data_IF_107169726703
#
_entry.id   IF_107169726703
#
_cell.length_a   1.000
_cell.length_b   1.000
_cell.length_c   1.000
_cell.angle_alpha   90.00
_cell.angle_beta   90.00
_cell.angle_gamma   90.00
#
_symmetry.space_group_name_H-M   'P 1'
#
loop_
_entity.id
_entity.type
_entity.pdbx_description
1 polymer ?
#
# COMPACT_ATOMS: atom_id res chain seq x y z
N UNK A 1 -43.04 3.90 4.15
CA UNK A 1 -43.26 3.29 2.75
C UNK A 1 -44.02 3.89 2.03
N UNK A 2 -43.46 4.71 0.97
CA UNK A 2 -43.15 5.22 -0.37
C UNK A 2 -43.73 3.96 -1.29
N UNK A 3 -44.81 3.52 -1.25
CA UNK A 3 -45.20 3.14 -2.53
C UNK A 3 -44.61 3.56 -3.76
N UNK A 4 -43.69 2.62 -4.78
CA UNK A 4 -43.58 2.79 -6.25
C UNK A 4 -44.80 2.31 -6.84
N UNK A 5 -45.27 3.32 -7.42
CA UNK A 5 -46.40 3.02 -8.12
C UNK A 5 -46.69 3.00 -9.79
N UNK A 6 -46.49 2.11 -10.56
CA UNK A 6 -46.27 2.10 -11.67
C UNK A 6 -47.94 2.77 -12.71
N UNK A 7 -47.59 4.42 -13.29
CA UNK A 7 -48.39 4.76 -14.08
C UNK A 7 -49.00 3.77 -15.22
N UNK A 8 -50.28 3.37 -15.26
CA UNK A 8 -50.65 2.98 -16.54
C UNK A 8 -50.38 3.90 -17.88
N UNK A 9 -49.65 3.43 -18.81
CA UNK A 9 -50.03 3.55 -20.41
C UNK A 9 -50.98 4.35 -20.79
N UNK A 10 -50.81 5.38 -20.24
CA UNK A 10 -51.83 6.29 -21.75
C UNK A 10 -51.78 6.30 -23.11
N UNK A 11 -52.73 5.50 -23.80
CA UNK A 11 -52.80 5.53 -25.32
C UNK A 11 -52.31 7.10 -25.71
N UNK A 12 -50.80 7.38 -26.59
CA UNK A 12 -50.81 8.20 -27.15
C UNK A 12 -51.71 8.66 -28.17
N UNK A 13 -52.62 9.78 -29.00
CA UNK A 13 -53.22 9.86 -30.08
C UNK A 13 -52.38 10.10 -31.07
N UNK A 14 -51.22 10.29 -31.45
CA UNK A 14 -50.35 10.71 -32.48
C UNK A 14 -48.98 9.34 -32.19
N UNK A 15 -49.22 8.53 -33.45
CA UNK A 15 -48.96 7.12 -33.59
C UNK A 15 -47.72 7.35 -34.10
N UNK A 16 -46.52 8.51 -34.31
CA UNK A 16 -45.73 8.46 -35.03
C UNK A 16 -44.50 9.51 -33.87
N UNK A 17 -44.85 9.25 -32.59
CA UNK A 17 -44.49 9.68 -31.56
C UNK A 17 -44.62 8.98 -30.28
N UNK A 18 -43.06 8.29 -29.80
CA UNK A 18 -42.48 7.85 -28.48
C UNK A 18 -43.64 8.92 -27.71
N UNK A 19 -44.48 8.31 -26.88
CA UNK A 19 -44.47 9.25 -25.60
C UNK A 19 -43.69 9.08 -24.11
N UNK A 20 -43.00 9.98 -24.04
CA UNK A 20 -42.16 9.82 -22.55
C UNK A 20 -42.62 10.26 -21.54
N UNK A 21 -42.88 9.33 -20.80
CA UNK A 21 -43.93 9.22 -19.47
C UNK A 21 -43.07 8.72 -18.32
N UNK A 22 -42.68 9.62 -16.92
CA UNK A 22 -42.26 8.74 -15.68
C UNK A 22 -42.96 8.17 -15.85
N UNK A 23 -41.84 6.33 -15.96
CA UNK A 23 -42.35 5.48 -15.41
C UNK A 23 -42.87 4.58 -13.73
N UNK A 24 -41.75 5.85 -13.51
CA UNK A 24 -41.73 5.58 -11.81
C UNK A 24 -42.24 7.09 -10.84
N UNK A 25 -43.09 7.08 -10.50
CA UNK A 25 -43.59 8.30 -9.94
C UNK A 25 -43.41 7.81 -8.75
N UNK A 26 -42.65 9.41 -7.78
CA UNK A 26 -42.40 9.44 -6.86
C UNK A 26 -43.57 10.46 -5.93
N UNK A 27 -43.47 10.04 -4.80
CA UNK A 27 -44.31 10.41 -3.67
C UNK A 27 -44.52 11.89 -3.86
N UNK A 28 -45.39 12.79 -4.39
CA UNK A 28 -44.88 13.64 -4.37
C UNK A 28 -45.19 14.83 -3.26
N UNK A 29 -44.19 15.93 -2.81
CA UNK A 29 -43.97 16.59 -1.32
C UNK A 29 -45.26 17.07 -1.31
N UNK A 30 -45.55 17.39 -0.31
CA UNK A 30 -46.12 18.41 -0.20
C UNK A 30 -45.82 20.00 -0.29
N UNK A 31 -46.44 21.60 -0.32
CA UNK A 31 -46.31 22.43 -0.81
C UNK A 31 -45.56 23.10 0.62
N UNK A 32 -45.80 22.44 1.99
CA UNK A 32 -45.50 22.90 3.16
C UNK A 32 -44.06 22.10 3.29
N UNK A 33 -43.53 20.97 2.88
CA UNK A 33 -42.60 19.98 2.67
C UNK A 33 -41.10 20.81 1.43
N UNK A 34 -41.75 20.82 0.58
CA UNK A 34 -41.18 21.77 -0.27
C UNK A 34 -40.65 23.25 0.37
N UNK A 35 -41.65 23.90 0.85
CA UNK A 35 -40.83 24.92 0.97
C UNK A 35 -40.07 25.21 2.32
N UNK A 36 -40.22 23.97 3.08
CA UNK A 36 -38.95 23.70 4.41
C UNK A 36 -37.89 23.07 3.64
N UNK A 37 -37.72 22.09 2.51
CA UNK A 37 -36.78 21.92 1.82
C UNK A 37 -35.90 22.55 1.43
N UNK A 38 -36.69 23.75 0.64
CA UNK A 38 -36.05 24.37 -0.16
C UNK A 38 -35.17 26.17 1.08
N UNK A 39 -35.83 26.32 2.44
CA UNK A 39 -35.30 27.04 3.45
C UNK A 39 -34.27 26.18 3.33
N UNK A 40 -33.73 24.87 3.99
CA UNK A 40 -32.62 24.05 4.23
C UNK A 40 -31.96 24.44 3.09
N UNK A 41 -32.20 24.55 2.04
CA UNK A 41 -31.17 24.12 0.74
C UNK A 41 -30.37 26.13 0.71
N UNK A 42 -31.46 27.41 1.10
CA UNK A 42 -30.97 28.41 0.80
C UNK A 42 -30.29 28.79 2.35
N UNK A 43 -30.22 27.58 3.89
CA UNK A 43 -29.61 27.82 4.19
C UNK A 43 -30.01 29.24 5.18
N UNK A 44 -31.54 29.29 5.37
CA UNK A 44 -32.36 30.29 6.18
C UNK A 44 -32.24 29.42 7.23
N UNK A 45 -31.84 30.08 8.64
CA UNK A 45 -32.07 29.36 9.60
C UNK A 45 -33.83 29.52 10.41
N UNK A 46 -33.85 31.01 9.83
CA UNK A 46 -35.26 31.53 11.09
C UNK A 46 -36.22 30.47 9.84
N UNK A 47 -36.24 30.28 9.09
CA UNK A 47 -37.26 29.64 7.90
C UNK A 47 -37.64 28.35 8.83
N UNK A 48 -36.22 26.91 9.15
CA UNK A 48 -36.12 26.22 8.73
C UNK A 48 -36.83 25.98 10.62
N UNK A 49 -36.19 27.14 11.26
CA UNK A 49 -36.84 26.86 13.07
C UNK A 49 -38.16 27.61 12.94
N UNK A 50 -38.77 28.03 12.06
CA UNK A 50 -39.91 28.11 11.93
C UNK A 50 -40.92 26.82 11.80
N UNK A 51 -40.75 26.49 10.96
CA UNK A 51 -41.02 25.38 10.37
C UNK A 51 -40.80 24.04 11.08
N UNK A 52 -40.00 23.48 11.65
CA UNK A 52 -39.53 22.90 12.62
C UNK A 52 -40.85 22.72 13.91
N UNK A 53 -41.10 23.70 14.51
CA UNK A 53 -41.44 24.52 15.99
C UNK A 53 -43.14 24.22 14.82
N UNK A 54 -43.56 24.59 13.99
CA UNK A 54 -45.08 24.34 13.32
C UNK A 54 -45.17 22.44 13.56
N UNK A 55 -43.96 21.81 12.87
CA UNK A 55 -44.04 20.63 12.46
C UNK A 55 -44.67 19.91 13.95
N UNK A 56 -44.00 20.00 15.21
CA UNK A 56 -43.88 19.69 16.68
C UNK A 56 -45.67 20.02 16.98
N UNK A 57 -46.47 20.75 16.33
CA UNK A 57 -47.40 21.50 17.13
C UNK A 57 -48.42 20.85 16.39
N UNK A 58 -48.29 21.06 15.07
CA UNK A 58 -49.66 21.07 14.20
C UNK A 58 -49.81 19.28 13.42
N UNK A 59 -48.23 19.01 13.37
CA UNK A 59 -47.94 17.78 12.34
C UNK A 59 -48.54 17.50 10.81
N UNK A 60 -48.34 18.88 10.21
CA UNK A 60 -48.42 18.92 9.44
C UNK A 60 -47.76 18.55 8.35
N UNK A 61 -46.40 18.05 8.34
CA UNK A 61 -44.83 18.03 7.57
C UNK A 61 -44.22 16.86 8.28
N UNK A 62 -43.84 15.87 7.63
CA UNK A 62 -42.59 14.86 7.90
C UNK A 62 -41.63 15.65 7.93
N UNK A 63 -40.74 15.97 9.13
CA UNK A 63 -39.75 16.30 9.27
C UNK A 63 -38.65 15.54 8.30
N UNK A 64 -38.53 15.04 8.11
CA UNK A 64 -37.60 13.71 7.26
C UNK A 64 -38.17 13.27 5.71
N UNK A 65 -39.25 14.68 5.47
CA UNK A 65 -39.30 13.82 3.95
C UNK A 65 -37.93 14.47 2.80
N UNK A 66 -38.07 13.50 1.94
CA UNK A 66 -37.14 13.37 0.84
C UNK A 66 -37.26 14.18 -0.31
N UNK A 67 -36.42 14.76 -0.86
CA UNK A 67 -36.60 15.55 -2.13
C UNK A 67 -36.51 14.31 -3.73
N UNK A 68 -36.70 14.68 -4.57
CA UNK A 68 -36.82 13.54 -5.38
C UNK A 68 -35.83 13.45 -6.28
N UNK A 69 -34.74 13.42 -5.19
CA UNK A 69 -33.67 13.20 -5.32
C UNK A 69 -32.70 11.93 -4.06
N UNK A 70 -33.74 12.05 -3.46
CA UNK A 70 -33.60 10.99 -2.18
C UNK A 70 -32.87 11.82 -0.96
N UNK A 71 -32.51 12.81 -1.25
CA UNK A 71 -32.46 13.45 0.24
C UNK A 71 -32.84 14.08 1.05
N UNK A 72 -32.66 14.18 2.01
CA UNK A 72 -33.21 14.46 3.34
C UNK A 72 -32.89 16.18 3.41
N UNK A 73 -33.43 16.52 4.44
CA UNK A 73 -33.29 17.92 4.95
C UNK A 73 -32.09 18.17 6.01
N UNK A 74 -31.19 16.69 6.34
CA UNK A 74 -29.95 16.65 6.68
C UNK A 74 -29.11 16.61 5.90
N UNK A 75 -28.97 16.00 4.96
CA UNK A 75 -28.53 15.51 3.49
C UNK A 75 -28.11 17.04 3.27
N UNK A 76 -29.29 17.91 2.65
CA UNK A 76 -28.84 19.03 1.81
C UNK A 76 -27.83 19.96 2.80
N UNK A 77 -28.33 19.77 4.09
CA UNK A 77 -27.81 20.65 5.27
C UNK A 77 -26.29 20.37 5.36
N UNK A 78 -25.89 19.27 4.99
CA UNK A 78 -24.09 18.83 5.13
C UNK A 78 -23.84 18.96 3.95
N UNK A 79 -24.93 19.23 2.54
CA UNK A 79 -23.92 19.42 0.90
C UNK A 79 -23.60 20.72 1.12
N UNK A 80 -24.82 21.73 1.84
CA UNK A 80 -24.28 22.76 1.75
C UNK A 80 -22.99 23.52 3.28
N UNK A 81 -23.13 22.56 3.40
CA UNK A 81 -21.70 22.52 4.86
C UNK A 81 -22.60 23.65 5.66
N UNK A 82 -23.40 23.88 5.56
CA UNK A 82 -24.57 24.39 6.81
C UNK A 82 -24.61 23.76 8.32
N UNK A 83 -23.59 24.14 9.06
CA UNK A 83 -23.34 23.57 10.42
C UNK A 83 -24.34 23.80 11.16
N UNK A 84 -25.12 25.32 11.25
CA UNK A 84 -25.89 25.94 12.02
C UNK A 84 -27.26 25.23 12.28
N UNK A 85 -27.57 24.99 10.63
CA UNK A 85 -28.54 24.10 10.40
C UNK A 85 -28.53 22.96 10.57
N UNK A 86 -27.23 22.26 10.42
CA UNK A 86 -27.11 20.59 11.11
C UNK A 86 -27.54 21.01 12.38
N UNK A 87 -26.65 21.15 13.09
CA UNK A 87 -27.00 21.13 14.98
C UNK A 87 -28.92 21.72 15.05
N UNK A 88 -29.36 22.64 14.73
CA UNK A 88 -31.10 22.98 14.76
C UNK A 88 -31.62 21.95 14.42
N UNK A 89 -31.38 20.89 13.04
CA UNK A 89 -31.71 19.86 12.48
C UNK A 89 -31.80 18.39 13.64
N UNK A 90 -30.25 18.68 14.40
CA UNK A 90 -29.79 17.41 15.64
C UNK A 90 -30.73 17.65 16.35
N UNK A 91 -30.99 19.09 17.08
CA UNK A 91 -31.54 19.08 17.93
C UNK A 91 -33.24 18.68 18.36
N UNK A 92 -33.65 18.48 16.95
CA UNK A 92 -35.09 18.12 17.00
C UNK A 92 -35.12 16.55 16.54
N UNK A 93 -34.25 15.93 16.45
CA UNK A 93 -34.62 14.51 16.65
C UNK A 93 -34.47 13.92 15.50
N UNK A 94 -33.82 14.55 13.99
CA UNK A 94 -33.85 14.23 12.69
C UNK A 94 -33.21 12.74 12.60
N UNK A 95 -33.93 11.83 11.25
CA UNK A 95 -33.64 10.76 11.79
C UNK A 95 -31.98 10.55 10.57
N UNK A 96 -30.99 10.18 11.71
CA UNK A 96 -29.30 10.19 10.84
C UNK A 96 -29.29 9.06 9.96
N UNK A 97 -29.74 8.21 10.05
CA UNK A 97 -29.65 7.41 9.09
C UNK A 97 -28.29 6.90 8.43
N UNK A 98 -27.95 7.65 7.14
CA UNK A 98 -26.58 7.48 6.67
C UNK A 98 -26.03 8.85 6.38
N UNK A 99 -26.35 9.48 7.18
CA UNK A 99 -25.93 11.23 6.93
C UNK A 99 -24.46 11.29 7.52
N UNK A 100 -24.06 9.98 8.12
CA UNK A 100 -22.35 10.45 8.68
C UNK A 100 -21.90 10.03 7.85
N UNK A 101 -22.00 8.25 6.96
CA UNK A 101 -21.18 8.25 5.93
C UNK A 101 -21.03 8.69 4.54
N UNK A 102 -22.41 10.13 4.37
CA UNK A 102 -22.53 10.76 3.44
C UNK A 102 -21.67 12.16 3.77
N UNK A 103 -21.45 12.51 5.05
CA UNK A 103 -20.82 13.09 5.31
C UNK A 103 -19.20 13.44 5.20
N UNK A 104 -18.93 11.76 5.41
CA UNK A 104 -17.56 11.09 5.14
C UNK A 104 -17.02 11.51 3.68
N UNK A 105 -18.01 11.26 2.85
CA UNK A 105 -17.91 11.01 1.56
C UNK A 105 -17.66 12.63 0.71
N UNK A 106 -18.57 13.36 1.21
CA UNK A 106 -18.37 14.93 1.04
C UNK A 106 -17.34 15.49 1.51
N UNK A 107 -16.35 14.68 2.53
CA UNK A 107 -15.30 15.22 3.08
C UNK A 107 -15.32 16.27 3.86
N UNK A 108 -16.95 16.82 4.78
CA UNK A 108 -17.19 17.48 5.75
C UNK A 108 -16.38 17.45 7.32
N UNK A 109 -15.66 17.77 7.60
CA UNK A 109 -15.08 17.59 8.90
C UNK A 109 -15.82 18.13 9.78
N UNK A 110 -16.22 18.91 10.11
CA UNK A 110 -17.52 19.77 11.11
C UNK A 110 -18.58 19.17 11.21
N UNK A 111 -19.59 18.30 10.07
CA UNK A 111 -20.24 17.96 9.95
C UNK A 111 -20.31 16.27 10.48
N UNK A 112 -19.06 15.74 10.20
CA UNK A 112 -18.84 14.28 11.22
C UNK A 112 -18.38 14.75 12.73
N UNK A 113 -17.69 15.96 12.89
CA UNK A 113 -17.46 15.78 14.32
C UNK A 113 -18.85 16.29 15.20
N UNK A 114 -19.78 17.14 14.66
CA UNK A 114 -21.32 16.94 14.83
C UNK A 114 -21.89 16.11 15.54
N UNK A 115 -22.40 15.22 14.00
CA UNK A 115 -22.45 13.67 13.88
C UNK A 115 -22.17 12.86 15.10
N UNK A 116 -20.90 12.87 15.31
CA UNK A 116 -20.19 11.77 16.37
C UNK A 116 -20.11 12.26 17.49
N UNK A 117 -20.68 13.50 18.03
CA UNK A 117 -21.02 14.45 19.68
C UNK A 117 -22.54 14.28 19.73
N UNK A 118 -23.20 14.14 19.01
CA UNK A 118 -24.36 14.02 19.02
C UNK A 118 -25.01 12.46 19.10
N UNK A 119 -24.37 12.09 18.57
CA UNK A 119 -24.83 10.26 18.91
C UNK A 119 -24.17 9.27 20.23
N UNK A 120 -25.35 9.51 21.18
CA UNK A 120 -24.82 9.06 22.11
C UNK A 120 -24.19 7.31 22.33
N UNK A 121 -22.93 7.97 23.24
CA UNK A 121 -22.54 6.36 23.69
C UNK A 121 -23.00 5.31 24.02
N UNK A 122 -23.47 4.57 22.57
CA UNK A 122 -24.39 3.29 23.05
C UNK A 122 -23.17 2.33 23.24
N UNK A 123 -23.31 1.83 24.42
CA UNK A 123 -21.90 0.79 24.97
C UNK A 123 -21.37 -0.12 24.14
N UNK A 124 -21.96 -0.69 22.97
CA UNK A 124 -21.64 -1.33 21.81
C UNK A 124 -20.31 -0.90 21.19
N UNK A 125 -19.35 -1.50 21.07
CA UNK A 125 -17.95 -1.07 20.76
C UNK A 125 -17.80 -1.30 18.72
N UNK A 126 -19.20 -1.12 18.30
CA UNK A 126 -19.60 -1.36 16.66
C UNK A 126 -20.36 -0.23 17.24
N UNK A 127 -20.44 0.76 16.01
CA UNK A 127 -21.18 1.28 15.86
C UNK A 127 -22.62 0.91 15.25
N UNK A 128 -23.58 0.61 16.19
CA UNK A 128 -24.63 -0.36 16.36
C UNK A 128 -25.11 -0.46 14.68
N UNK A 129 -25.79 -1.64 14.71
CA UNK A 129 -26.37 -2.24 13.55
C UNK A 129 -27.87 -1.18 13.31
N UNK A 130 -27.59 -0.12 13.00
CA UNK A 130 -28.87 1.07 12.35
C UNK A 130 -28.73 1.09 11.04
N UNK A 131 -27.44 0.63 10.03
CA UNK A 131 -27.74 0.34 8.86
C UNK A 131 -27.98 -0.82 7.99
N UNK A 132 -29.58 -1.38 8.52
CA UNK A 132 -30.21 -2.17 7.99
C UNK A 132 -31.46 -1.91 7.31
N UNK A 133 -31.95 -0.53 7.95
CA UNK A 133 -33.03 -0.01 7.58
C UNK A 133 -33.28 1.51 6.85
N UNK A 134 -32.94 0.88 5.09
CA UNK A 134 -33.57 1.54 4.39
C UNK A 134 -32.85 0.77 3.38
N UNK A 135 -34.54 0.68 2.43
CA UNK A 135 -34.41 0.32 1.39
C UNK A 135 -33.79 0.77 0.12
N UNK A 136 -33.33 2.45 0.58
CA UNK A 136 -32.81 3.05 -0.06
C UNK A 136 -31.59 3.46 0.46
N UNK A 137 -30.55 2.49 1.10
CA UNK A 137 -29.21 3.18 1.34
C UNK A 137 -28.14 3.19 0.00
N UNK A 138 -27.34 4.40 0.20
CA UNK A 138 -26.85 4.44 -1.36
C UNK A 138 -25.48 3.06 -0.95
N UNK A 139 -24.95 3.36 0.19
CA UNK A 139 -24.01 2.50 0.07
C UNK A 139 -24.11 1.02 0.85
N UNK A 140 -22.90 0.14 0.07
CA UNK A 140 -23.20 -0.99 0.49
C UNK A 140 -23.09 -1.70 2.27
N UNK A 141 -23.70 -2.56 2.41
CA UNK A 141 -23.94 -2.26 4.08
C UNK A 141 -22.51 -2.89 4.44
N UNK A 142 -21.71 -3.20 4.32
CA UNK A 142 -20.36 -3.78 4.82
C UNK A 142 -19.85 -2.65 4.38
N UNK A 143 -19.80 -1.35 4.51
CA UNK A 143 -18.84 -0.31 4.74
C UNK A 143 -19.18 0.38 5.72
N UNK A 144 -18.12 0.06 6.84
CA UNK A 144 -17.94 0.69 8.23
C UNK A 144 -17.47 3.01 7.83
N UNK A 145 -18.20 2.98 8.55
CA UNK A 145 -17.46 5.09 8.55
C UNK A 145 -16.47 4.80 8.40
N UNK A 146 -15.23 4.19 9.22
CA UNK A 146 -13.31 4.28 9.08
C UNK A 146 -13.22 3.87 7.82
N UNK A 147 -13.91 2.57 7.04
CA UNK A 147 -13.42 2.00 5.67
C UNK A 147 -13.54 3.64 4.56
N UNK A 148 -14.81 3.90 5.01
CA UNK A 148 -15.50 4.86 3.89
C UNK A 148 -14.33 6.40 3.93
N UNK A 149 -13.83 6.65 5.76
CA UNK A 149 -12.85 7.57 5.44
C UNK A 149 -11.52 7.41 4.97
N UNK A 150 -11.28 5.69 5.66
CA UNK A 150 -9.79 5.54 4.72
C UNK A 150 -10.23 5.87 2.92
N UNK A 151 -11.20 5.34 2.87
CA UNK A 151 -11.43 5.52 1.23
C UNK A 151 -10.66 6.76 0.65
N UNK A 152 -11.60 7.76 1.06
CA UNK A 152 -11.52 9.09 0.62
C UNK A 152 -9.93 9.81 1.34
N UNK A 153 -9.09 9.19 2.07
CA UNK A 153 -7.95 9.41 2.51
C UNK A 153 -7.77 10.61 3.09
N UNK A 154 -8.81 11.36 3.88
CA UNK A 154 -8.91 12.10 5.02
C UNK A 154 -8.17 12.02 6.31
N UNK A 155 -7.11 12.70 6.64
CA UNK A 155 -6.57 12.33 7.93
C UNK A 155 -7.01 12.93 8.87
N UNK A 156 -7.69 14.08 8.68
CA UNK A 156 -8.64 14.52 9.93
C UNK A 156 -9.96 13.51 10.49
N UNK A 157 -10.69 13.52 9.08
CA UNK A 157 -11.94 12.21 9.14
C UNK A 157 -11.35 11.11 10.16
N UNK A 158 -10.85 10.42 9.71
CA UNK A 158 -9.84 9.06 10.04
C UNK A 158 -9.39 9.13 11.75
N UNK A 159 -8.60 10.50 12.18
CA UNK A 159 -7.77 10.50 13.32
C UNK A 159 -9.43 10.75 14.55
N UNK A 160 -10.62 11.74 13.88
CA UNK A 160 -11.39 11.56 14.63
C UNK A 160 -11.99 10.17 14.97
N UNK A 161 -11.63 9.22 13.80
CA UNK A 161 -12.63 7.96 14.21
C UNK A 161 -11.74 6.96 14.76
N UNK A 162 -10.57 6.98 14.47
CA UNK A 162 -9.75 6.28 15.74
C UNK A 162 -9.88 6.79 17.11
N UNK A 163 -9.57 8.27 17.36
CA UNK A 163 -9.93 8.63 18.75
C UNK A 163 -11.01 7.88 19.10
N UNK A 164 -12.56 7.56 18.62
CA UNK A 164 -13.50 6.80 19.17
C UNK A 164 -13.01 5.51 19.02
N UNK A 165 -12.24 4.85 19.20
CA UNK A 165 -11.70 3.08 19.04
C UNK A 165 -12.23 2.57 18.16
N UNK A 166 -12.66 2.98 16.73
CA UNK A 166 -13.19 2.25 15.98
C UNK A 166 -12.36 1.66 15.39
N UNK A 167 -12.59 -0.28 15.09
CA UNK A 167 -11.60 -0.67 14.27
C UNK A 167 -12.07 -1.69 12.95
N UNK A 168 -11.38 -2.00 12.20
CA UNK A 168 -11.46 -2.39 11.15
C UNK A 168 -11.58 -4.08 11.25
N UNK A 169 -12.17 -4.94 10.47
CA UNK A 169 -12.19 -6.23 10.43
C UNK A 169 -10.73 -6.66 9.84
N UNK A 170 -10.04 -7.86 10.59
CA UNK A 170 -8.92 -8.22 9.66
C UNK A 170 -9.24 -9.14 8.98
N UNK A 171 -8.99 -8.82 7.50
CA UNK A 171 -9.63 -9.99 6.42
C UNK A 171 -9.14 -11.30 6.31
N UNK A 172 -9.30 -12.08 6.38
CA UNK A 172 -9.14 -13.66 6.35
C UNK A 172 -8.90 -13.96 4.74
N UNK A 173 -7.65 -14.98 4.65
CA UNK A 173 -7.06 -15.84 4.02
C UNK A 173 -8.33 -15.81 2.83
N UNK A 174 -8.09 -15.99 1.37
CA UNK A 174 -8.98 -16.13 0.27
C UNK A 174 -9.38 -18.01 0.71
N UNK A 175 -8.39 -18.41 1.02
CA UNK A 175 -8.80 -19.93 1.26
C UNK A 175 -9.28 -20.42 2.73
N UNK A 176 -10.03 -19.23 3.37
CA UNK A 176 -10.43 -19.40 4.78
C UNK A 176 -11.57 -20.54 4.81
N UNK A 177 -11.24 -21.51 5.42
CA UNK A 177 -12.49 -22.27 5.82
C UNK A 177 -13.36 -22.11 7.12
N UNK A 178 -13.00 -20.81 7.63
CA UNK A 178 -14.26 -20.74 9.05
C UNK A 178 -16.08 -20.38 8.62
N UNK A 179 -16.58 -21.02 9.55
CA UNK A 179 -17.75 -21.08 9.09
C UNK A 179 -18.47 -19.39 8.87
N UNK A 180 -18.02 -18.69 9.31
CA UNK A 180 -18.43 -16.76 9.02
C UNK A 180 -17.68 -16.80 6.89
N UNK A 181 -16.99 -17.62 7.03
CA UNK A 181 -16.44 -17.24 5.63
C UNK A 181 -17.22 -17.90 4.26
N UNK A 182 -17.52 -19.82 4.80
CA UNK A 182 -18.51 -20.31 4.38
C UNK A 182 -19.78 -19.70 4.34
N UNK A 183 -20.37 -19.18 5.28
CA UNK A 183 -21.73 -18.92 5.44
C UNK A 183 -21.52 -18.06 4.50
N UNK A 184 -20.90 -16.48 4.99
CA UNK A 184 -21.15 -15.23 3.79
C UNK A 184 -20.83 -15.82 2.53
N UNK A 185 -20.23 -16.28 1.58
CA UNK A 185 -19.80 -16.40 0.30
C UNK A 185 -20.72 -17.54 -0.23
N UNK A 186 -21.59 -18.69 0.51
CA UNK A 186 -22.55 -19.03 -0.06
C UNK A 186 -23.85 -18.78 0.12
N UNK A 187 -24.13 -17.40 1.17
CA UNK A 187 -25.46 -16.09 0.50
C UNK A 187 -25.44 -15.76 -0.42
N UNK A 188 -23.73 -14.91 -0.52
CA UNK A 188 -23.58 -14.20 -1.56
C UNK A 188 -21.90 -13.70 -1.75
N UNK A 189 -21.17 -14.78 -2.68
CA UNK A 189 -20.14 -14.59 -3.15
C UNK A 189 -19.78 -13.71 -4.00
N UNK A 190 -20.35 -12.33 -4.42
CA UNK A 190 -19.99 -10.81 -4.72
C UNK A 190 -20.13 -10.44 -3.87
N UNK A 191 -20.74 -10.40 -2.35
CA UNK A 191 -20.57 -9.45 -1.60
C UNK A 191 -19.44 -10.03 -0.51
N UNK A 192 -19.10 -10.91 -0.76
CA UNK A 192 -18.00 -11.40 0.05
C UNK A 192 -16.92 -11.14 -0.83
N UNK A 193 -16.42 -11.28 -1.87
CA UNK A 193 -15.10 -11.32 -2.64
C UNK A 193 -15.28 -9.39 -2.02
N UNK A 194 -16.42 -8.71 -2.24
CA UNK A 194 -15.99 -7.11 -2.46
C UNK A 194 -16.33 -6.00 -1.25
N UNK A 195 -16.99 -6.77 -0.33
CA UNK A 195 -15.99 -6.57 1.18
C UNK A 195 -14.83 -6.80 1.54
N UNK A 196 -14.27 -7.70 1.18
CA UNK A 196 -12.69 -8.24 1.21
C UNK A 196 -11.83 -7.09 0.75
N UNK A 197 -12.16 -6.81 -0.51
CA UNK A 197 -11.70 -5.78 -1.48
C UNK A 197 -11.86 -4.36 -0.53
N UNK A 198 -13.02 -3.92 -0.07
CA UNK A 198 -12.83 -2.43 0.16
C UNK A 198 -12.44 -2.61 1.56
N UNK A 199 -12.28 -3.73 2.72
CA UNK A 199 -11.59 -3.96 3.83
C UNK A 199 -9.93 -3.91 3.58
N UNK A 200 -9.47 -4.77 2.07
CA UNK A 200 -8.23 -4.19 1.90
C UNK A 200 -8.02 -2.85 1.64
N UNK A 201 -8.54 -2.19 0.98
CA UNK A 201 -8.76 -1.17 -0.08
C UNK A 201 -8.31 0.39 1.45
N UNK A 202 -9.23 -0.05 2.19
CA UNK A 202 -8.43 0.66 3.40
C UNK A 202 -8.05 0.66 4.19
N UNK A 203 -7.60 -0.35 4.30
CA UNK A 203 -6.04 -0.98 5.28
C UNK A 203 -5.34 -0.41 4.37
N UNK A 204 -4.78 -0.18 2.89
CA UNK A 204 -4.14 0.33 2.38
C UNK A 204 -3.80 1.62 1.79
N UNK A 205 -4.62 2.45 2.88
CA UNK A 205 -4.73 3.92 2.72
C UNK A 205 -3.67 4.45 3.39
N UNK A 206 -3.00 5.51 2.34
CA UNK A 206 -2.08 6.25 3.47
C UNK A 206 -1.68 6.59 4.72
N UNK A 207 -3.19 7.94 4.72
CA UNK A 207 -3.34 8.12 5.50
C UNK A 207 -3.65 7.57 7.08
N UNK A 208 -4.41 6.43 7.00
CA UNK A 208 -4.70 4.87 8.49
C UNK A 208 -3.31 4.65 8.46
N UNK A 209 -2.45 3.75 7.34
CA UNK A 209 -1.31 3.33 7.79
C UNK A 209 -0.08 4.10 8.41
N UNK A 210 -0.28 5.75 7.97
CA UNK A 210 0.84 6.66 8.95
C UNK A 210 0.09 6.93 10.54
N UNK A 211 -1.58 7.03 10.60
CA UNK A 211 -1.64 7.30 12.33
C UNK A 211 -2.04 5.92 12.90
N UNK A 212 -1.69 4.88 12.54
CA UNK A 212 -2.14 3.47 13.49
C UNK A 212 -1.16 2.91 12.82
N UNK A 213 -0.08 2.21 12.38
CA UNK A 213 1.21 1.80 11.99
C UNK A 213 2.31 2.75 13.08
N UNK A 214 3.20 1.35 13.93
CA UNK A 214 4.29 1.62 14.50
C UNK A 214 5.47 1.90 13.74
N UNK A 215 5.40 1.14 12.55
CA UNK A 215 6.62 1.14 11.67
C UNK A 215 5.73 1.54 9.57
N UNK A 216 5.45 2.64 9.77
CA UNK A 216 4.43 2.78 8.39
C UNK A 216 5.21 2.21 7.03
N UNK A 217 6.48 1.92 7.17
CA UNK A 217 7.31 1.47 5.98
C UNK A 217 7.48 -0.15 5.89
N UNK A 218 7.25 -0.73 7.30
CA UNK A 218 6.82 -2.00 6.97
C UNK A 218 5.72 -2.17 6.77
N UNK A 219 4.68 -1.68 7.06
CA UNK A 219 3.36 -1.81 7.17
C UNK A 219 3.17 -2.10 6.00
N UNK A 220 3.54 -1.22 5.23
CA UNK A 220 3.47 -0.63 3.57
C UNK A 220 4.30 -1.12 2.44
N UNK A 221 5.14 -2.20 3.01
CA UNK A 221 5.75 -3.50 2.52
C UNK A 221 5.14 -4.64 2.11
N UNK A 222 4.59 -5.19 3.79
CA UNK A 222 3.86 -6.31 3.72
C UNK A 222 2.56 -6.01 3.00
N UNK A 223 1.89 -5.32 2.85
CA UNK A 223 0.45 -4.86 2.64
C UNK A 223 0.65 -4.87 1.26
N UNK A 224 1.39 -4.30 0.84
CA UNK A 224 1.71 -4.18 -0.70
C UNK A 224 2.39 -5.42 -1.35
N UNK A 225 2.95 -5.84 -0.74
CA UNK A 225 3.48 -7.66 -1.29
C UNK A 225 2.05 -8.49 -0.83
N UNK A 226 1.36 -8.36 -0.10
CA UNK A 226 0.20 -9.52 0.29
C UNK A 226 -0.57 -9.15 -0.58
N UNK A 227 -1.30 -7.73 -1.42
CA UNK A 227 -2.19 -7.14 -2.35
C UNK A 227 -1.40 -7.49 -3.81
N UNK A 228 0.11 -8.19 -3.92
CA UNK A 228 0.79 -8.48 -4.86
C UNK A 228 0.07 -9.41 -5.10
N UNK A 229 0.49 -10.78 -3.82
CA UNK A 229 -0.03 -12.17 -4.42
C UNK A 229 -1.50 -12.27 -4.57
N UNK A 230 -2.81 -11.58 -3.78
CA UNK A 230 -4.16 -11.54 -3.81
C UNK A 230 -4.34 -11.12 -5.37
N UNK A 231 -3.39 -10.95 -5.80
CA UNK A 231 -3.88 -10.13 -7.08
C UNK A 231 -3.85 -11.21 -8.16
N UNK A 232 -2.90 -12.01 -8.14
CA UNK A 232 -2.60 -13.52 -8.89
C UNK A 232 -3.50 -14.68 -8.10
N UNK A 233 -4.40 -14.61 -6.86
CA UNK A 233 -5.11 -15.62 -7.06
C UNK A 233 -6.98 -15.09 -7.18
N UNK A 234 -6.70 -13.93 -7.27
CA UNK A 234 -7.90 -13.28 -7.63
C UNK A 234 -7.78 -12.90 -8.66
N UNK A 235 -9.07 -13.12 -10.11
CA UNK A 235 -8.18 -12.92 -11.45
C UNK A 235 -9.45 -11.84 -11.60
N UNK A 236 -10.69 -11.62 -11.07
CA UNK A 236 -11.95 -10.57 -10.81
C UNK A 236 -11.69 -9.20 -10.78
N UNK A 237 -10.50 -9.36 -9.42
CA UNK A 237 -10.22 -7.88 -8.94
C UNK A 237 -9.08 -7.59 -8.82
N UNK A 238 -8.22 -8.35 -9.98
CA UNK A 238 -6.77 -8.24 -10.06
C UNK A 238 -6.43 -6.89 -10.14
N UNK A 239 -7.42 -5.93 -11.07
CA UNK A 239 -6.73 -4.75 -11.25
C UNK A 239 -6.52 -3.86 -10.30
N UNK A 240 -7.16 -4.20 -9.44
CA UNK A 240 -7.62 -2.92 -8.14
C UNK A 240 -6.78 -3.45 -7.12
N UNK A 241 -6.27 -4.67 -6.66
CA UNK A 241 -5.29 -5.00 -5.93
C UNK A 241 -3.83 -4.50 -6.53
N UNK A 242 -3.90 -4.63 -7.86
CA UNK A 242 -2.12 -3.98 -8.33
C UNK A 242 -2.31 -2.59 -8.02
N UNK A 243 -3.13 -2.12 -8.29
CA UNK A 243 -3.42 -0.55 -8.20
C UNK A 243 -3.47 -0.06 -6.55
N UNK A 244 -4.07 -0.89 -5.46
CA UNK A 244 -3.89 -0.70 -4.20
C UNK A 244 -1.97 -1.12 -3.88
N UNK A 245 -1.67 -2.32 -4.40
CA UNK A 245 -0.09 -2.49 -4.03
C UNK A 245 0.99 -1.91 -4.61
N UNK A 246 0.10 -1.33 -5.75
CA UNK A 246 1.47 0.34 -6.07
C UNK A 246 1.17 1.41 -5.06
N UNK A 247 -0.32 1.80 -4.50
CA UNK A 247 -0.25 3.10 -3.65
C UNK A 247 0.46 2.95 -2.37
N UNK A 248 0.74 1.68 -1.52
CA UNK A 248 1.38 1.06 -0.06
C UNK A 248 2.63 1.88 -1.23
N UNK A 249 3.51 1.00 -2.52
CA UNK A 249 4.74 1.07 -2.87
C UNK A 249 5.20 2.93 -2.87
N UNK A 250 4.13 3.85 -3.65
CA UNK A 250 4.39 5.00 -3.60
C UNK A 250 4.56 5.70 -2.41
N UNK A 251 3.28 5.21 -1.21
CA UNK A 251 3.49 5.71 -0.01
C UNK A 251 4.74 5.59 0.71
N UNK A 252 5.59 4.33 0.73
CA UNK A 252 6.96 3.72 1.34
C UNK A 252 7.95 5.03 0.78
N UNK A 253 7.55 5.05 -0.44
CA UNK A 253 9.07 5.65 -1.12
C UNK A 253 8.28 7.18 -1.14
N UNK A 254 7.76 7.92 -0.87
CA UNK A 254 7.07 9.53 -0.39
C UNK A 254 7.10 9.75 1.19
N UNK A 255 7.27 8.70 1.88
CA UNK A 255 7.68 8.96 3.41
C UNK A 255 9.62 8.89 3.60
N UNK A 256 10.07 7.96 2.33
CA UNK A 256 11.40 7.78 2.22
C UNK A 256 11.64 9.76 1.72
N UNK A 257 11.07 9.99 0.75
CA UNK A 257 11.33 11.44 0.14
C UNK A 257 11.14 12.45 0.96
N UNK A 258 10.59 12.79 2.40
CA UNK A 258 10.45 13.19 3.33
C UNK A 258 11.76 13.46 4.06
N UNK A 259 12.82 12.75 4.86
CA UNK A 259 13.93 12.55 5.19
C UNK A 259 15.26 13.79 4.55
N UNK A 260 15.36 14.51 5.45
CA UNK A 260 15.95 15.29 5.50
C UNK A 260 17.48 15.51 5.49
N UNK A 261 18.19 14.45 6.28
CA UNK A 261 19.55 14.47 6.48
C UNK A 261 19.49 13.35 6.07
N UNK A 262 21.42 13.00 5.86
CA UNK A 262 21.79 11.61 5.84
C UNK A 262 21.95 10.57 6.94
N UNK A 263 21.59 11.18 8.51
CA UNK A 263 21.74 10.85 9.78
C UNK A 263 19.95 9.83 9.73
N UNK A 264 19.14 10.48 9.51
CA UNK A 264 17.36 10.23 9.31
C UNK A 264 17.34 8.94 8.52
N UNK A 265 17.82 9.65 7.14
CA UNK A 265 17.77 8.30 6.14
C UNK A 265 18.88 7.13 6.31
N UNK A 266 19.91 6.80 7.18
CA UNK A 266 20.48 5.70 7.59
C UNK A 266 19.70 5.32 9.02
N UNK A 267 19.07 5.44 9.36
CA UNK A 267 18.32 5.67 10.59
C UNK A 267 17.17 4.99 10.41
N UNK A 268 16.96 5.24 9.16
CA UNK A 268 15.31 4.45 8.43
C UNK A 268 16.00 2.67 8.19
N UNK A 269 17.48 3.34 7.21
CA UNK A 269 17.50 2.55 6.74
C UNK A 269 18.18 1.16 7.09
N UNK A 270 18.54 1.65 8.35
CA UNK A 270 19.50 0.20 9.59
C UNK A 270 18.61 -0.50 10.09
N UNK A 271 17.27 0.43 10.35
CA UNK A 271 16.21 0.06 11.14
C UNK A 271 15.69 -1.52 11.49
N UNK A 272 15.80 -2.21 12.64
CA UNK A 272 15.30 -3.19 12.32
C UNK A 272 14.31 -3.68 13.34
N UNK A 273 13.58 -4.50 13.25
CA UNK A 273 12.25 -5.06 13.97
C UNK A 273 12.95 -4.98 15.46
N UNK A 274 11.83 -5.03 16.33
CA UNK A 274 12.72 -5.51 17.70
C UNK A 274 12.24 -7.11 18.16
N UNK A 275 11.73 -7.42 17.18
CA UNK A 275 11.55 -9.08 17.36
C UNK A 275 12.54 -9.94 16.89
N UNK A 276 13.64 -9.24 16.17
CA UNK A 276 14.77 -9.92 15.62
C UNK A 276 16.26 -9.54 16.58
N UNK A 277 15.94 -8.69 17.83
CA UNK A 277 17.08 -8.11 18.94
C UNK A 277 17.73 -8.71 19.75
N UNK A 278 17.43 -10.22 19.61
CA UNK A 278 18.64 -10.61 20.43
C UNK A 278 19.69 -11.31 19.56
N UNK A 279 21.02 -10.88 19.84
CA UNK A 279 22.15 -11.64 19.68
C UNK A 279 23.20 -10.92 18.72
N UNK A 280 23.02 -9.66 18.26
CA UNK A 280 24.44 -8.78 17.30
C UNK A 280 25.30 -7.98 17.77
N UNK A 281 26.63 -8.04 17.47
CA UNK A 281 27.60 -7.24 17.85
C UNK A 281 27.62 -5.57 17.02
N UNK A 282 27.77 -4.68 18.18
CA UNK A 282 27.57 -3.13 17.77
C UNK A 282 28.37 -2.76 16.47
N UNK A 283 28.94 -3.39 16.08
CA UNK A 283 29.95 -3.17 14.80
C UNK A 283 29.44 -3.48 13.31
N UNK A 284 27.63 -4.49 13.60
CA UNK A 284 27.24 -4.11 12.19
C UNK A 284 26.20 -3.27 11.68
N UNK A 285 26.19 -2.02 12.41
CA UNK A 285 25.59 -0.59 12.48
C UNK A 285 25.20 -0.21 10.79
N UNK A 286 25.67 -1.11 9.63
CA UNK A 286 25.64 -0.71 8.23
C UNK A 286 24.82 -2.05 7.67
N UNK A 287 24.87 -2.71 8.01
CA UNK A 287 23.74 -3.91 7.91
C UNK A 287 22.28 -3.67 6.88
N UNK A 288 22.42 -2.16 6.62
CA UNK A 288 21.00 -1.91 6.22
C UNK A 288 19.38 -2.77 5.95
N UNK A 289 19.34 -3.29 7.09
CA UNK A 289 18.66 -4.37 7.27
C UNK A 289 16.96 -3.58 6.01
N UNK A 290 16.56 -2.87 6.65
CA UNK A 290 15.24 -2.49 6.12
C UNK A 290 15.43 -2.47 4.00
N UNK A 291 16.84 -2.01 4.04
CA UNK A 291 16.88 -2.09 2.49
C UNK A 291 16.95 -3.21 1.86
N UNK A 292 17.38 -4.16 3.02
CA UNK A 292 17.66 -5.66 2.31
C UNK A 292 16.05 -6.06 2.50
N UNK A 293 15.40 -5.76 3.15
CA UNK A 293 13.97 -6.34 3.34
C UNK A 293 13.37 -5.69 2.28
N UNK A 294 13.22 -4.17 1.63
CA UNK A 294 12.76 -3.63 0.57
C UNK A 294 13.28 -4.59 -0.37
N UNK A 295 14.09 -4.89 -0.57
CA UNK A 295 14.67 -6.05 -1.78
C UNK A 295 13.96 -7.33 -1.58
N UNK A 296 13.50 -8.10 -0.52
CA UNK A 296 12.62 -9.14 -0.33
C UNK A 296 11.40 -8.59 -0.88
N UNK A 297 11.03 -7.61 -0.29
CA UNK A 297 9.52 -7.38 -0.75
C UNK A 297 9.22 -6.63 -2.46
N UNK A 298 10.25 -6.49 -3.20
CA UNK A 298 10.30 -6.44 -4.44
C UNK A 298 10.25 -4.61 -4.71
N UNK A 299 10.25 -3.74 -3.48
CA UNK A 299 9.90 -2.46 -3.54
C UNK A 299 11.02 -1.50 -4.17
N UNK A 300 11.13 -1.40 -5.76
CA UNK A 300 12.05 -1.29 -6.72
C UNK A 300 11.92 0.25 -6.77
N UNK A 301 10.92 1.21 -6.45
CA UNK A 301 10.65 2.59 -6.23
C UNK A 301 11.38 3.08 -5.18
N UNK A 302 11.09 2.45 -4.09
CA UNK A 302 11.85 3.24 -2.52
C UNK A 302 13.47 2.83 -2.72
N UNK A 303 14.02 1.44 -3.47
CA UNK A 303 15.54 1.82 -3.60
C UNK A 303 15.87 2.23 -4.29
N UNK A 304 15.25 2.57 -5.39
CA UNK A 304 15.41 3.79 -6.75
C UNK A 304 15.60 5.31 -6.37
N UNK A 305 14.95 5.47 -5.16
CA UNK A 305 14.62 6.74 -5.08
C UNK A 305 16.72 7.74 -4.75
N UNK A 306 16.31 8.34 -5.20
CA UNK A 306 17.83 9.46 -4.94
C UNK A 306 18.53 9.53 -3.99
N UNK A 307 18.25 10.06 -2.61
CA UNK A 307 18.42 9.73 -1.34
C UNK A 307 18.84 8.20 -1.11
N UNK A 308 18.11 7.52 -1.03
CA UNK A 308 18.64 6.32 -1.06
C UNK A 308 19.89 5.87 -1.56
N UNK A 309 19.94 5.92 -3.07
CA UNK A 309 20.75 5.72 -4.16
C UNK A 309 22.16 6.74 -4.03
N UNK A 310 22.32 7.81 -3.17
CA UNK A 310 23.31 8.67 -2.86
C UNK A 310 23.59 7.94 -1.85
N UNK A 311 23.49 7.57 -0.82
CA UNK A 311 23.58 7.13 0.28
C UNK A 311 24.56 5.21 0.36
N UNK A 312 23.83 4.52 -0.75
CA UNK A 312 24.69 3.52 -1.51
C UNK A 312 26.07 3.96 -2.01
N UNK A 313 25.66 4.63 -2.78
CA UNK A 313 26.94 5.35 -3.63
C UNK A 313 28.30 5.76 -2.54
N UNK A 314 27.76 6.49 -1.66
CA UNK A 314 28.79 6.90 -0.30
C UNK A 314 29.40 5.28 0.03
N UNK A 315 28.27 4.39 0.48
CA UNK A 315 29.07 3.08 1.01
C UNK A 315 29.33 2.59 0.16
N UNK A 316 29.69 2.30 -1.29
CA UNK A 316 29.73 1.33 -2.48
C UNK A 316 31.63 2.48 -2.87
N UNK A 317 31.38 3.65 -2.89
CA UNK A 317 33.10 4.12 -3.20
C UNK A 317 33.96 4.93 -1.47
N UNK A 318 33.22 3.88 -0.82
CA UNK A 318 34.11 4.18 0.31
C UNK A 318 35.58 4.38 0.49
N UNK A 319 36.37 5.88 0.81
CA UNK A 319 37.76 5.88 1.19
C UNK A 319 38.05 5.93 -0.69
N UNK A 320 37.43 6.42 -1.59
CA UNK A 320 37.94 7.04 -2.90
C UNK A 320 37.04 8.43 -2.95
N UNK A 321 38.18 9.23 -2.69
CA UNK A 321 37.44 10.34 -2.57
C UNK A 321 37.36 10.98 -3.98
N UNK A 322 36.26 11.53 -4.24
CA UNK A 322 36.01 12.24 -5.10
C UNK A 322 36.08 11.48 -7.12
N UNK A 323 36.06 10.01 -6.33
CA UNK A 323 35.65 9.31 -7.01
C UNK A 323 34.65 9.37 -8.27
N UNK A 324 33.58 9.78 -7.98
CA UNK A 324 32.69 10.39 -8.94
C UNK A 324 32.48 11.34 -10.06
N UNK A 325 33.67 12.61 -9.54
CA UNK A 325 33.85 13.50 -10.11
C UNK A 325 35.49 13.39 -11.41
N UNK A 326 35.66 12.10 -11.09
CA UNK A 326 36.60 11.63 -12.00
C UNK A 326 36.05 11.81 -13.44
N UNK A 327 37.16 11.98 -14.28
CA UNK A 327 37.43 11.69 -15.84
C UNK A 327 37.08 10.13 -16.29
N UNK A 328 36.18 9.64 -16.95
CA UNK A 328 35.88 8.56 -17.36
C UNK A 328 37.32 7.64 -17.87
N UNK A 329 38.18 8.22 -18.51
CA UNK A 329 39.57 7.27 -19.01
C UNK A 329 40.46 7.30 -17.52
N UNK A 330 40.22 8.19 -16.68
CA UNK A 330 41.26 7.57 -15.37
C UNK A 330 40.47 6.71 -14.45
N UNK A 331 39.00 6.47 -14.53
CA UNK A 331 38.33 5.73 -14.05
C UNK A 331 38.96 4.59 -14.79
N UNK A 332 38.96 4.08 -15.79
CA UNK A 332 39.18 3.31 -16.48
C UNK A 332 40.55 2.34 -16.49
N UNK A 333 41.50 3.82 -16.63
CA UNK A 333 42.73 3.11 -16.32
C UNK A 333 42.80 2.75 -14.51
N UNK A 334 42.57 3.27 -14.05
CA UNK A 334 42.30 2.58 -12.15
C UNK A 334 42.10 1.37 -12.21
N UNK A 335 40.53 1.40 -12.92
CA UNK A 335 39.52 -0.22 -12.70
C UNK A 335 40.52 -1.15 -13.27
N UNK A 336 41.32 -1.41 -14.47
CA UNK A 336 42.92 -1.89 -15.20
C UNK A 336 43.99 -2.15 -14.61
N UNK A 337 44.17 -1.57 -13.99
CA UNK A 337 45.48 -1.47 -12.86
C UNK A 337 45.28 -2.45 -11.54
N UNK A 338 43.88 -2.02 -11.02
CA UNK A 338 43.64 -2.89 -9.67
C UNK A 338 43.26 -4.00 -9.87
N UNK A 339 42.48 -4.39 -11.49
CA UNK A 339 42.01 -5.45 -12.06
C UNK A 339 43.00 -6.85 -12.22
N UNK A 340 44.19 -6.02 -12.78
CA UNK A 340 45.84 -6.81 -13.10
C UNK A 340 46.24 -6.98 -11.80
N UNK A 341 45.84 -6.29 -11.04
CA UNK A 341 46.75 -6.55 -9.39
C UNK A 341 46.28 -7.78 -9.11
N UNK A 342 44.81 -8.09 -9.26
CA UNK A 342 44.04 -9.06 -8.14
C UNK A 342 44.43 -10.07 -7.31
N UNK A 343 45.37 -10.89 -8.34
CA UNK A 343 46.01 -12.00 -7.55
C UNK A 343 47.27 -11.47 -6.53
N UNK A 344 47.52 -10.42 -6.31
CA UNK A 344 48.53 -9.82 -5.51
C UNK A 344 47.45 -9.15 -4.10
N UNK A 345 46.79 -8.89 -4.47
CA UNK A 345 45.32 -8.49 -3.50
C UNK A 345 44.90 -9.36 -2.93
N UNK A 346 44.75 -10.44 -3.50
CA UNK A 346 43.93 -11.60 -3.17
C UNK A 346 45.10 -12.55 -2.07
N UNK A 347 46.11 -12.50 -2.38
CA UNK A 347 46.92 -13.49 -1.75
C UNK A 347 47.49 -12.63 -0.20
N UNK A 348 47.58 -11.00 -0.44
CA UNK A 348 47.66 -10.09 1.18
C UNK A 348 46.64 -10.23 1.66
N UNK A 349 45.39 -10.24 1.41
CA UNK A 349 43.76 -10.84 2.01
C UNK A 349 44.44 -11.65 2.99
N UNK A 350 44.48 -13.23 2.26
CA UNK A 350 44.77 -13.95 2.76
C UNK A 350 45.66 -14.33 4.05
N UNK A 351 46.90 -13.35 3.34
CA UNK A 351 48.23 -13.55 4.64
C UNK A 351 48.46 -12.44 5.75
N UNK A 352 47.43 -11.68 5.40
CA UNK A 352 47.57 -10.32 5.96
C UNK A 352 46.36 -9.88 6.21
N UNK A 353 45.18 -10.27 6.55
CA UNK A 353 43.53 -9.16 6.66
C UNK A 353 43.89 -8.40 7.41
N UNK A 354 44.33 -7.89 8.24
CA UNK A 354 44.50 -7.00 9.32
C UNK A 354 45.14 -5.52 8.60
N UNK A 355 45.97 -5.87 7.57
CA UNK A 355 46.47 -4.60 6.98
C UNK A 355 46.03 -3.66 6.73
N UNK A 356 46.53 -2.65 6.14
CA UNK A 356 45.77 -1.58 5.51
C UNK A 356 45.53 -1.80 4.10
N UNK A 357 45.99 -2.98 3.29
CA UNK A 357 45.89 -3.45 1.69
C UNK A 357 44.89 -4.70 1.93
N UNK A 358 44.65 -5.19 3.24
CA UNK A 358 43.73 -6.11 3.56
C UNK A 358 42.41 -5.38 3.87
N UNK A 359 42.56 -4.66 4.45
CA UNK A 359 41.09 -3.22 4.80
C UNK A 359 40.75 -2.62 3.45
N UNK A 360 41.99 -2.13 2.57
CA UNK A 360 41.18 -2.00 1.25
C UNK A 360 40.51 -3.15 0.59
N UNK A 361 40.86 -4.36 0.36
CA UNK A 361 40.09 -5.19 -0.48
C UNK A 361 39.00 -5.33 0.10
N UNK A 362 38.55 -5.12 1.33
CA UNK A 362 36.93 -5.04 2.27
C UNK A 362 35.89 -4.42 1.61
N UNK A 363 36.74 -3.28 1.11
CA UNK A 363 35.66 -2.17 0.12
C UNK A 363 34.59 -2.91 -0.93
N UNK A 364 33.41 -2.91 -1.19
CA UNK A 364 32.55 -3.41 -1.93
C UNK A 364 32.85 -3.49 -3.45
N UNK A 365 33.53 -2.02 -3.99
CA UNK A 365 33.93 -1.62 -5.32
C UNK A 365 34.80 -2.21 -5.32
N UNK A 366 35.73 -3.12 -4.64
CA UNK A 366 37.36 -3.27 -5.06
C UNK A 366 37.15 -5.18 -5.12
N UNK A 367 36.30 -5.46 -4.10
CA UNK A 367 35.64 -6.59 -4.44
C UNK A 367 35.09 -7.04 -5.86
N UNK A 368 34.34 -6.28 -6.12
CA UNK A 368 34.08 -6.33 -7.39
C UNK A 368 34.55 -6.05 -8.88
N UNK A 369 35.76 -5.28 -8.45
CA UNK A 369 36.81 -4.91 -9.75
C UNK A 369 37.98 -6.82 -9.92
N UNK A 370 37.88 -6.91 -8.35
CA UNK A 370 38.53 -7.65 -8.17
C UNK A 370 37.83 -9.51 -8.48
N UNK A 371 36.72 -9.63 -8.58
CA UNK A 371 35.81 -10.58 -8.88
C UNK A 371 35.89 -10.57 -10.31
N UNK A 372 35.57 -9.58 -10.87
CA UNK A 372 35.67 -9.49 -12.39
C UNK A 372 36.23 -9.70 -13.20
N UNK A 373 37.74 -9.34 -12.43
CA UNK A 373 38.84 -9.34 -13.45
C UNK A 373 39.55 -11.08 -13.40
N UNK A 374 38.87 -11.65 -12.23
CA UNK A 374 39.41 -13.04 -11.81
C UNK A 374 38.45 -13.46 -12.93
N UNK A 375 37.25 -13.19 -12.83
CA UNK A 375 36.33 -14.12 -14.40
C UNK A 375 36.69 -13.39 -15.57
N UNK A 376 36.96 -12.24 -16.07
CA UNK A 376 37.38 -12.61 -17.31
C UNK A 376 38.77 -13.21 -16.98
N UNK A 377 39.53 -13.48 -16.48
CA UNK A 377 40.85 -14.53 -16.50
C UNK A 377 40.75 -15.86 -17.12
N UNK A 378 39.74 -16.31 -16.18
CA UNK A 378 38.82 -17.20 -16.18
C UNK A 378 38.95 -17.48 -17.91
N UNK A 379 38.04 -16.76 -18.10
CA UNK A 379 37.18 -16.53 -19.71
C UNK A 379 38.32 -16.66 -20.68
N UNK A 380 39.44 -15.86 -20.78
CA UNK A 380 40.91 -15.96 -21.24
C UNK A 380 41.61 -16.76 -21.29
N UNK A 381 41.64 -17.76 -20.14
CA UNK A 381 41.79 -19.05 -20.05
C UNK A 381 41.35 -20.40 -20.70
N UNK A 382 40.05 -19.82 -21.11
CA UNK A 382 39.00 -21.05 -21.88
C UNK A 382 39.51 -20.42 -23.28
N UNK A 383 39.57 -19.35 -23.55
CA UNK A 383 40.37 -19.04 -24.95
C UNK A 383 41.03 -19.32 -25.55
N UNK A 384 41.87 -19.88 -24.50
CA UNK A 384 43.38 -19.82 -24.93
C UNK A 384 43.63 -21.20 -25.05
N UNK A 385 42.85 -22.03 -23.86
CA UNK A 385 42.74 -24.07 -24.08
C UNK A 385 42.42 -24.00 -25.41
N UNK A 386 41.03 -23.20 -25.52
CA UNK A 386 40.01 -23.08 -27.64
C UNK A 386 41.23 -23.25 -28.19
N UNK A 387 41.93 -22.42 -28.44
CA UNK A 387 43.24 -22.31 -29.29
C UNK A 387 44.09 -23.31 -29.47
N UNK A 388 44.22 -23.58 -28.14
CA UNK A 388 45.76 -24.50 -28.07
C UNK A 388 44.71 -26.09 -28.15
N UNK A 389 43.51 -26.41 -27.97
CA UNK A 389 42.91 -27.64 -28.73
C UNK A 389 42.78 -27.95 -30.02
N UNK A 390 42.87 -26.67 -30.53
CA UNK A 390 42.56 -26.28 -31.88
C UNK A 390 43.82 -26.70 -32.93
N UNK A 391 45.15 -26.67 -32.16
CA UNK A 391 46.47 -26.88 -32.44
C UNK A 391 46.79 -28.51 -32.14
N UNK A 392 46.16 -29.04 -31.37
CA UNK A 392 46.59 -30.41 -31.42
C UNK A 392 45.92 -31.33 -31.79
N UNK A 393 46.97 -32.44 -32.36
CA UNK A 393 46.16 -33.23 -33.20
C UNK A 393 44.77 -34.21 -32.58
N UNK A 394 44.17 -34.43 -33.32
CA UNK A 394 42.88 -34.80 -33.06
C UNK A 394 42.66 -36.31 -32.89
N UNK A 395 43.89 -36.88 -32.95
CA UNK A 395 44.22 -38.57 -32.70
C UNK A 395 44.65 -39.41 -31.93
N UNK A 396 44.30 -38.89 -30.62
CA UNK A 396 44.62 -39.32 -29.31
C UNK A 396 43.61 -39.40 -28.33
N UNK A 397 43.32 -40.66 -28.03
CA UNK A 397 41.92 -40.57 -26.83
C UNK A 397 42.84 -40.17 -25.54
N UNK A 398 42.21 -39.15 -25.14
CA UNK A 398 42.89 -39.06 -23.61
C UNK A 398 44.36 -38.41 -23.79
N UNK A 399 44.84 -37.34 -24.11
CA UNK A 399 45.72 -36.45 -24.36
C UNK A 399 46.11 -36.19 -22.20
N UNK A 400 47.46 -36.09 -22.17
CA UNK A 400 47.94 -35.43 -20.69
C UNK A 400 47.25 -34.30 -20.42
N UNK A 401 46.34 -33.77 -19.85
CA UNK A 401 45.89 -32.76 -19.24
C UNK A 401 47.18 -31.09 -19.73
N UNK A 402 46.31 -30.33 -20.57
CA UNK A 402 47.99 -29.12 -20.67
C UNK A 402 47.81 -28.33 -19.69
N UNK A 403 48.45 -27.04 -19.21
CA UNK A 403 49.35 -26.55 -18.70
C UNK A 403 48.02 -25.29 -18.10
N UNK A 404 47.10 -24.76 -19.17
CA UNK A 404 45.70 -24.38 -19.46
C UNK A 404 45.08 -25.08 -18.75
N UNK A 405 44.59 -26.02 -18.85
CA UNK A 405 43.68 -26.83 -17.88
C UNK A 405 44.17 -27.20 -16.55
N UNK A 406 45.02 -27.19 -15.98
CA UNK A 406 45.69 -27.37 -15.25
C UNK A 406 45.44 -25.77 -14.39
N UNK A 407 45.83 -24.88 -14.67
CA UNK A 407 45.68 -23.66 -14.37
C UNK A 407 43.68 -23.45 -14.25
N UNK A 408 42.88 -24.01 -15.18
CA UNK A 408 41.49 -23.53 -14.99
C UNK A 408 41.10 -24.11 -13.69
N UNK A 409 41.67 -25.76 -13.31
CA UNK A 409 41.31 -26.62 -12.43
C UNK A 409 40.64 -25.78 -10.40
N UNK A 410 41.40 -25.25 -10.18
CA UNK A 410 41.59 -24.35 -9.52
C UNK A 410 39.76 -23.30 -9.31
N UNK A 411 39.45 -23.17 -10.49
CA UNK A 411 38.21 -21.92 -10.87
C UNK A 411 37.23 -22.66 -11.36
N UNK A 412 37.17 -23.81 -11.36
CA UNK A 412 36.04 -25.00 -11.62
C UNK A 412 35.80 -26.01 -10.45
N UNK A 413 36.83 -26.05 -9.49
CA UNK A 413 36.71 -26.10 -8.08
C UNK A 413 36.48 -25.05 -7.31
N UNK A 414 36.24 -23.91 -7.43
CA UNK A 414 36.25 -23.02 -6.37
C UNK A 414 34.47 -22.40 -6.81
N UNK A 415 34.30 -22.47 -7.65
CA UNK A 415 32.68 -21.95 -8.47
C UNK A 415 31.26 -22.85 -7.98
N UNK A 416 31.77 -23.74 -8.00
CA UNK A 416 30.81 -24.91 -6.97
C UNK A 416 30.47 -24.48 -5.39
N UNK A 417 31.91 -24.66 -4.72
CA UNK A 417 31.98 -24.02 -3.30
C UNK A 417 31.39 -22.22 -3.12
N UNK A 418 31.60 -21.38 -4.25
CA UNK A 418 30.85 -20.43 -3.89
C UNK A 418 29.31 -21.00 -4.27
N UNK A 419 28.73 -21.39 -4.97
CA UNK A 419 27.30 -21.52 -5.16
C UNK A 419 26.32 -22.60 -3.90
N UNK A 420 26.80 -23.24 -3.58
CA UNK A 420 26.95 -23.87 -2.59
C UNK A 420 26.79 -22.84 -1.21
N UNK A 421 28.04 -22.57 -1.18
CA UNK A 421 27.39 -21.13 0.06
C UNK A 421 26.39 -20.05 -0.27
N UNK A 422 26.12 -20.09 -1.00
CA UNK A 422 25.24 -19.22 -1.80
C UNK A 422 23.70 -19.98 -1.90
N UNK A 423 23.85 -21.22 -1.80
CA UNK A 423 22.41 -22.02 -1.68
C UNK A 423 22.48 -22.34 -0.25
N UNK A 424 23.15 -22.65 0.55
CA UNK A 424 23.15 -22.64 2.22
C UNK A 424 22.57 -21.56 2.86
N UNK A 425 23.44 -20.28 2.61
CA UNK A 425 22.74 -18.83 2.92
C UNK A 425 21.29 -19.11 2.43
N UNK A 426 20.94 -18.96 1.45
CA UNK A 426 19.38 -19.05 0.97
C UNK A 426 18.80 -19.70 1.57
N UNK A 427 18.78 -21.10 1.64
CA UNK A 427 17.94 -22.07 2.11
C UNK A 427 17.80 -21.93 3.82
N UNK A 428 19.16 -21.46 4.90
CA UNK A 428 18.40 -21.49 5.93
C UNK A 428 17.56 -19.99 5.95
N UNK A 429 17.67 -19.22 5.06
CA UNK A 429 16.58 -18.46 5.02
C UNK A 429 15.11 -18.77 4.85
N UNK A 430 14.87 -19.95 3.96
CA UNK A 430 13.55 -20.06 3.11
C UNK A 430 13.48 -21.44 4.70
N UNK A 431 13.90 -22.24 5.28
CA UNK A 431 14.08 -22.47 6.15
C UNK A 431 13.26 -22.24 7.59
N UNK A 432 13.50 -21.11 7.84
CA UNK A 432 13.45 -20.08 8.97
C UNK A 432 11.85 -19.26 9.00
N UNK A 433 11.77 -19.18 7.39
CA UNK A 433 10.56 -18.48 7.03
C UNK A 433 9.31 -19.57 6.55
N UNK A 434 9.15 -20.69 7.17
CA UNK A 434 8.39 -21.57 6.58
C UNK A 434 8.10 -22.17 7.93
N UNK A 435 8.28 -21.93 9.20
CA UNK A 435 7.85 -22.24 10.45
C UNK A 435 7.11 -21.30 11.63
N UNK A 436 7.09 -20.58 10.59
CA UNK A 436 5.87 -19.11 11.10
C UNK A 436 5.10 -19.08 9.63
#
# INVERSE_FOLDING_TARGET
>A
MTQLYYKKATYSPYRDRIPLQIVRAEVELSAEERAYLTAVEKGDYAGVKHALREAEVYYNMDVNCLDPLGRSALLIAIENENLEIMELLLDHGIHTGDALLYAIRKEVVGAVELLLSHRRPSGEKQVPSLMMDSQFSEFTPDITPIMLAAHTNNYEIIKLLVQRKVTIPRPHQIRCDCVECVSSSEVDSLRHSRSRLNIYKALASPSLIALSSEDPILTAFRLGWELKELSKVENEFRQEYEELSQQCKRFAKDLLDQARSSRELETILNHRDNDQSEELDPRQCHDLAKLKLAIKYHQKEFVAQPNCQQLLATLWYDGFPGWRRRHWAVKLVTCVIIGLLFPFFSLIYLLAPKSALGGFIKKPFIKFICHTASYLTFLFLLLLASQHIARTNLHMQGPPPTIVEWMILPWVLGTPRVSVNVIINSQTKWTFNAYE
#
